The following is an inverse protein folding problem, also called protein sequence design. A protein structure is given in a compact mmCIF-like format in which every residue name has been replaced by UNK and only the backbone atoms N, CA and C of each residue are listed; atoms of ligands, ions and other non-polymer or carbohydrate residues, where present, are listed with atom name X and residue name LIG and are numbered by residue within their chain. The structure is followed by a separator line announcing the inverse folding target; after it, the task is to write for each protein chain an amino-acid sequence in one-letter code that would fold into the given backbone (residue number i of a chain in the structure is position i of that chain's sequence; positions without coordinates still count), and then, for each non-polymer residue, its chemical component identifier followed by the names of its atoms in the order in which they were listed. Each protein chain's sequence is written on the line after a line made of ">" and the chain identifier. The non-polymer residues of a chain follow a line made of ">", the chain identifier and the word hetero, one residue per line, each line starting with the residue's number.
data_IF_646313673301
#
_entry.id   IF_646313673301
#
_cell.length_a   1.000
_cell.length_b   1.000
_cell.length_c   1.000
_cell.angle_alpha   90.00
_cell.angle_beta   90.00
_cell.angle_gamma   90.00
#
_symmetry.space_group_name_H-M   'P 1'
#
loop_
_entity.id
_entity.type
_entity.pdbx_description
1 polymer ?
#
# COMPACT_ATOMS: atom_id res chain seq x y z
N UNK A 1 19.73 4.68 -3.99
CA UNK A 1 20.25 3.63 -2.37
C UNK A 1 19.96 2.68 -2.39
N UNK A 2 20.24 1.61 -1.67
CA UNK A 2 19.91 0.25 -1.48
C UNK A 2 19.47 -0.09 0.18
N UNK A 3 18.32 -0.74 0.24
CA UNK A 3 17.58 -0.70 1.78
C UNK A 3 17.45 -2.18 1.67
N UNK A 4 16.99 -2.47 3.53
CA UNK A 4 16.44 -3.40 3.69
C UNK A 4 14.90 -3.55 3.50
N UNK A 5 14.33 -4.89 3.37
CA UNK A 5 13.01 -4.84 3.27
C UNK A 5 11.93 -3.83 4.40
N UNK A 6 12.31 -4.48 6.19
CA UNK A 6 11.92 -4.07 6.54
C UNK A 6 11.82 -2.49 6.85
N UNK A 7 13.12 -2.07 6.34
CA UNK A 7 13.39 -0.64 6.57
C UNK A 7 12.39 0.28 5.35
N UNK A 8 12.16 -0.62 4.51
CA UNK A 8 11.41 0.36 3.18
C UNK A 8 9.92 -0.12 3.78
N UNK A 9 9.48 -1.40 4.40
CA UNK A 9 7.88 -1.39 4.37
C UNK A 9 8.12 -0.25 5.50
N UNK A 10 8.47 -0.30 6.76
CA UNK A 10 8.63 0.72 8.04
C UNK A 10 8.04 2.20 7.51
N UNK A 11 9.17 2.55 6.66
CA UNK A 11 9.26 3.68 6.26
C UNK A 11 8.01 4.35 5.22
N UNK A 12 7.67 3.62 4.08
CA UNK A 12 6.26 3.27 3.60
C UNK A 12 5.22 3.08 4.27
N UNK A 13 4.82 2.91 5.29
CA UNK A 13 3.64 2.26 6.55
C UNK A 13 3.45 4.10 7.14
N UNK A 14 4.95 4.62 7.44
CA UNK A 14 5.08 5.73 8.38
C UNK A 14 4.34 6.54 7.23
N UNK A 15 4.89 6.75 5.79
CA UNK A 15 4.28 7.43 4.69
C UNK A 15 2.96 7.33 4.24
N UNK A 16 2.23 6.16 4.11
CA UNK A 16 0.67 6.24 3.80
C UNK A 16 0.18 6.78 4.83
N UNK A 17 0.41 6.48 6.26
CA UNK A 17 -0.36 6.89 7.26
C UNK A 17 0.26 8.50 7.31
N UNK A 18 0.73 9.38 7.17
CA UNK A 18 1.22 10.06 7.02
C UNK A 18 0.47 11.31 5.81
N UNK A 19 0.43 10.66 5.07
CA UNK A 19 -0.91 10.86 3.55
C UNK A 19 -2.18 10.86 3.89
N UNK A 20 -2.82 10.32 5.41
CA UNK A 20 -3.97 10.14 5.75
C UNK A 20 -4.45 8.46 5.12
N UNK A 21 -3.71 7.70 4.07
CA UNK A 21 -4.67 6.33 3.78
C UNK A 21 -4.77 6.11 5.41
N UNK A 22 -6.50 5.14 5.19
CA UNK A 22 -6.72 4.30 5.97
C UNK A 22 -5.53 3.15 6.55
N UNK A 23 -5.78 2.48 8.15
CA UNK A 23 -5.05 1.56 8.34
C UNK A 23 -4.42 0.37 7.75
N UNK A 24 -6.27 -0.39 7.16
CA UNK A 24 -6.08 -1.55 6.90
C UNK A 24 -5.64 -1.42 5.48
N UNK A 25 -5.96 0.41 4.79
CA UNK A 25 -4.98 0.07 3.64
C UNK A 25 -4.01 0.35 3.42
N UNK A 26 -2.96 0.91 3.86
CA UNK A 26 -1.92 0.81 4.19
C UNK A 26 -1.26 -0.50 4.62
N UNK A 27 -1.59 -1.62 5.25
CA UNK A 27 -1.06 -2.57 5.35
C UNK A 27 -0.95 -2.73 4.36
N UNK A 28 -1.74 -3.63 3.35
CA UNK A 28 -2.38 -4.31 2.12
C UNK A 28 -1.53 -3.47 1.29
N UNK A 29 -1.10 -2.41 1.19
CA UNK A 29 -0.69 -1.13 0.20
C UNK A 29 1.02 -1.72 0.45
N UNK A 30 1.38 -1.50 1.36
CA UNK A 30 2.81 -1.72 2.09
C UNK A 30 3.26 -3.42 1.73
N UNK A 31 2.54 -4.21 2.33
CA UNK A 31 2.79 -5.58 1.78
C UNK A 31 3.36 -5.50 0.37
N UNK A 32 2.09 -5.47 -0.44
CA UNK A 32 2.58 -5.61 -2.21
C UNK A 32 3.95 -4.57 -2.73
N UNK A 33 3.68 -3.48 -1.91
CA UNK A 33 4.91 -2.22 -2.62
C UNK A 33 6.14 -2.87 -2.39
N UNK A 34 6.47 -3.21 -1.37
CA UNK A 34 7.90 -3.57 -0.82
C UNK A 34 7.79 -5.01 -1.42
N UNK A 35 7.00 -5.95 -2.03
CA UNK A 35 6.93 -6.47 -3.15
C UNK A 35 6.99 -6.13 -4.23
N UNK A 36 6.22 -5.47 -4.97
CA UNK A 36 6.78 -4.67 -6.11
C UNK A 36 8.34 -4.19 -6.68
N UNK A 37 8.60 -3.81 -5.46
CA UNK A 37 10.06 -2.94 -5.14
C UNK A 37 11.29 -3.99 -5.74
N UNK A 38 10.76 -5.53 -4.53
CA UNK A 38 11.95 -6.10 -5.12
C UNK A 38 11.99 -6.94 -6.28
N UNK A 39 10.72 -6.81 -7.27
CA UNK A 39 10.64 -7.71 -8.77
C UNK A 39 10.71 -6.95 -9.55
N UNK A 40 10.45 -5.30 -9.46
CA UNK A 40 10.55 -4.54 -10.90
C UNK A 40 11.16 -3.16 -10.60
N UNK A 41 12.07 -2.69 -11.03
CA UNK A 41 12.53 -1.73 -11.17
C UNK A 41 11.51 -0.73 -12.14
N UNK A 42 11.90 0.86 -11.30
CA UNK A 42 10.67 1.65 -11.92
C UNK A 42 9.36 2.21 -10.96
N UNK A 43 9.05 1.07 -10.20
CA UNK A 43 8.24 0.94 -9.67
C UNK A 43 7.92 1.73 -8.42
N UNK A 44 9.24 2.48 -7.74
CA UNK A 44 9.07 3.04 -7.20
C UNK A 44 7.99 4.97 -7.12
N UNK A 45 8.11 5.09 -8.41
CA UNK A 45 7.42 6.13 -8.81
C UNK A 45 5.83 6.10 -9.12
N UNK A 46 4.98 5.01 -9.30
CA UNK A 46 4.15 4.19 -9.06
C UNK A 46 3.36 3.98 -7.56
N UNK A 47 4.23 3.96 -6.71
CA UNK A 47 4.13 4.13 -5.35
C UNK A 47 3.98 5.44 -4.85
N UNK A 48 5.11 6.53 -5.11
CA UNK A 48 4.91 7.45 -4.82
C UNK A 48 3.56 8.17 -5.27
N UNK A 49 3.24 8.02 -6.64
CA UNK A 49 1.61 8.43 -6.89
C UNK A 49 0.52 7.82 -6.16
N UNK A 50 0.61 6.85 -5.79
CA UNK A 50 -0.50 5.76 -5.07
C UNK A 50 -0.63 6.76 -3.89
N UNK A 51 0.74 6.92 -3.23
CA UNK A 51 0.50 7.67 -1.49
C UNK A 51 0.35 8.87 -1.47
N UNK A 52 0.51 10.00 -3.20
CA UNK A 52 -0.15 11.18 -2.78
C UNK A 52 -1.98 11.75 -3.04
N UNK A 53 -1.83 12.91 -2.23
CA UNK A 53 -3.80 13.33 -2.73
C UNK A 53 -4.63 12.87 -1.79
N UNK A 54 -5.64 12.83 -1.90
CA UNK A 54 -6.59 12.64 -0.90
C UNK A 54 -7.31 11.17 -0.98
N UNK A 55 -7.20 10.20 -0.08
CA UNK A 55 -7.37 8.73 0.05
C UNK A 55 -8.89 8.91 0.53
N UNK A 56 -9.84 8.85 -0.29
CA UNK A 56 -10.76 9.17 -0.29
C UNK A 56 -11.87 8.15 -0.81
N UNK A 57 -13.17 7.77 -0.58
CA UNK A 57 -14.00 6.54 -0.76
C UNK A 57 -13.24 6.44 -2.50
N UNK A 58 -13.07 4.81 -2.86
CA UNK A 58 -12.98 4.20 -4.06
C UNK A 58 -13.95 4.65 -5.09
N UNK A 59 -13.11 5.03 -6.23
CA UNK A 59 -14.15 5.27 -7.75
C UNK A 59 -13.61 4.17 -8.47
N UNK A 60 -13.81 3.52 -8.99
CA UNK A 60 -13.29 2.21 -9.85
C UNK A 60 -13.23 3.02 -11.31
N UNK A 61 -13.92 4.53 -11.77
CA UNK A 61 -13.83 4.71 -13.01
C UNK A 61 -12.15 6.07 -13.04
N UNK A 62 -11.99 5.70 -12.20
CA UNK A 62 -10.47 6.71 -11.63
C UNK A 62 -10.06 6.09 -10.61
N UNK A 63 -9.45 5.28 -10.93
CA UNK A 63 -8.86 4.16 -9.56
C UNK A 63 -7.47 4.34 -9.09
N UNK A 64 -7.62 4.94 -7.83
CA UNK A 64 -6.45 5.12 -7.05
C UNK A 64 -6.48 4.22 -6.06
N UNK A 65 -5.04 3.41 -6.76
CA UNK A 65 -5.07 1.93 -6.26
C UNK A 65 -4.92 2.13 -4.81
N UNK A 66 -4.37 2.72 -3.93
CA UNK A 66 -4.44 3.02 -2.60
C UNK A 66 -5.90 2.87 -1.76
N UNK A 67 -6.92 3.56 -2.62
CA UNK A 67 -8.29 2.94 -2.13
C UNK A 67 -9.58 2.06 -3.14
N UNK A 68 -8.98 1.88 -4.25
CA UNK A 68 -10.07 0.96 -5.54
C UNK A 68 -9.15 -0.39 -4.82
N UNK A 69 -7.92 -0.50 -4.80
CA UNK A 69 -7.62 -1.45 -4.98
C UNK A 69 -7.80 -2.80 -3.77
N UNK A 70 -7.59 -2.41 -2.70
CA UNK A 70 -7.50 -3.49 -1.33
C UNK A 70 -9.54 -3.83 -1.13
N UNK A 71 -10.44 -2.33 -1.80
CA UNK A 71 -11.84 -2.73 -2.21
C UNK A 71 -12.03 -3.93 -3.01
N UNK A 72 -11.30 -3.78 -4.26
CA UNK A 72 -11.51 -4.68 -5.50
C UNK A 72 -11.48 -5.81 -4.99
N UNK A 73 -10.00 -6.42 -4.06
CA UNK A 73 -9.83 -7.46 -3.44
C UNK A 73 -10.73 -8.10 -2.45
N UNK A 74 -11.05 -7.49 -1.83
CA UNK A 74 -12.29 -7.64 -0.62
C UNK A 74 -13.58 -8.21 -1.28
N UNK A 75 -14.13 -7.66 -2.26
CA UNK A 75 -15.03 -7.53 -3.39
C UNK A 75 -15.41 -8.95 -3.75
N UNK A 76 -13.71 -9.43 -4.00
CA UNK A 76 -13.62 -10.70 -5.46
C UNK A 76 -13.69 -12.07 -3.92
N UNK A 77 -13.07 -11.46 -2.46
CA UNK A 77 -12.90 -12.55 -1.93
C UNK A 77 -14.37 -12.55 -0.99
N UNK A 78 -15.26 -11.62 -1.20
CA UNK A 78 -16.47 -11.44 -1.35
C UNK A 78 -17.50 -12.42 -2.26
N UNK A 79 -16.94 -12.79 -2.94
CA UNK A 79 -18.09 -13.79 -3.85
C UNK A 79 -18.14 -12.97 -5.68
N UNK A 80 -17.48 -11.56 -5.53
CA UNK A 80 -17.98 -10.95 -6.71
C UNK A 80 -17.04 -12.12 -7.94
N UNK A 81 -17.18 -12.18 -8.81
CA UNK A 81 -16.59 -12.96 -9.75
C UNK A 81 -15.39 -11.80 -11.03
N UNK A 82 -16.16 -11.02 -11.31
CA UNK A 82 -15.39 -9.81 -12.09
C UNK A 82 -15.36 -8.05 -11.30
N UNK A 83 -14.21 -7.53 -11.32
CA UNK A 83 -14.25 -6.32 -10.86
C UNK A 83 -13.03 -5.62 -12.19
N UNK A 84 -14.28 -4.31 -12.67
CA UNK A 84 -13.30 -3.47 -13.80
C UNK A 84 -12.80 -2.08 -13.03
N UNK A 85 -11.64 -2.11 -13.38
CA UNK A 85 -10.97 -0.68 -12.99
C UNK A 85 -10.74 0.33 -14.05
N UNK A 86 -11.15 1.47 -14.20
CA UNK A 86 -10.61 2.39 -14.76
C UNK A 86 -9.94 3.63 -14.69
N UNK A 87 -8.86 4.03 -15.71
CA UNK A 87 -8.24 5.01 -15.45
C UNK A 87 -6.85 4.68 -14.03
N UNK A 88 -6.70 3.54 -13.91
CA UNK A 88 -5.72 3.05 -12.57
C UNK A 88 -4.23 3.44 -12.65
N UNK A 89 -4.26 4.60 -11.45
CA UNK A 89 -2.90 5.44 -11.21
C UNK A 89 -2.21 4.86 -10.98
N UNK A 90 -1.57 3.55 -10.67
CA UNK A 90 -0.72 3.02 -10.33
C UNK A 90 -0.67 1.20 -10.63
N UNK A 91 -0.95 0.90 -12.28
CA UNK A 91 -1.08 -0.51 -12.10
C UNK A 91 -0.02 -1.66 -11.43
N UNK A 92 1.33 -1.31 -11.64
CA UNK A 92 2.10 -2.02 -11.22
C UNK A 92 1.56 -2.34 -9.66
N UNK A 93 1.43 -1.53 -8.60
CA UNK A 93 1.25 -1.55 -7.54
C UNK A 93 -0.34 -2.58 -7.34
N UNK A 94 -1.49 -2.50 -7.97
CA UNK A 94 -2.25 -2.73 -8.47
C UNK A 94 -1.98 -5.03 -8.52
N UNK A 95 -0.94 -4.86 -9.55
CA UNK A 95 -0.58 -6.59 -9.91
C UNK A 95 -0.05 -6.61 -8.81
N UNK A 96 0.56 -5.96 -7.96
CA UNK A 96 1.51 -6.41 -6.88
C UNK A 96 0.40 -6.57 -5.47
N UNK A 97 -0.75 -5.55 -5.44
CA UNK A 97 -1.53 -6.58 -4.58
C UNK A 97 -2.67 -7.60 -4.74
N UNK A 98 -2.54 -7.99 -6.21
CA UNK A 98 -3.37 -9.35 -6.62
C UNK A 98 -2.47 -10.17 -6.23
N UNK A 99 -1.23 -10.07 -6.92
CA UNK A 99 -0.06 -11.34 -6.89
C UNK A 99 0.12 -11.43 -5.03
N UNK A 100 0.02 -10.56 -4.00
CA UNK A 100 0.48 -10.76 -2.44
C UNK A 100 -1.32 -11.29 -1.88
N UNK A 101 -2.33 -11.06 -2.97
CA UNK A 101 -3.70 -11.30 -2.07
C UNK A 101 -3.68 -13.35 -2.52
N UNK A 102 -3.05 -13.26 -3.67
CA UNK A 102 -3.16 -14.96 -4.38
C UNK A 102 -2.23 -15.50 -3.33
N UNK A 103 -1.07 -15.27 -2.70
CA UNK A 103 0.01 -15.77 -2.35
C UNK A 103 -0.34 -15.73 -1.09
N UNK A 104 -0.81 -15.36 0.15
CA UNK A 104 -1.43 -14.84 0.95
C UNK A 104 -3.39 -15.32 1.87
N UNK A 105 -4.07 -15.47 0.51
CA UNK A 105 -5.42 -15.66 0.94
C UNK A 105 -5.81 -17.14 0.39
N UNK A 106 -5.24 -17.47 -0.47
CA UNK A 106 -6.01 -18.46 -1.50
C UNK A 106 -6.79 -18.13 -2.46
N UNK A 107 -6.49 -16.67 -2.78
CA UNK A 107 -7.57 -16.22 -3.64
C UNK A 107 -7.00 -16.32 -5.48
N UNK A 108 -7.47 -16.74 -6.26
CA UNK A 108 -6.91 -17.03 -7.48
C UNK A 108 -8.04 -16.05 -8.73
N UNK A 109 -7.06 -15.19 -8.90
CA UNK A 109 -7.28 -13.94 -9.22
C UNK A 109 -6.58 -13.97 -10.93
N UNK A 110 -7.27 -13.61 -12.64
CA UNK A 110 -6.43 -13.66 -13.27
C UNK A 110 -6.79 -11.77 -13.74
N UNK A 111 -5.67 -11.01 -14.33
CA UNK A 111 -5.58 -9.77 -14.55
C UNK A 111 -6.07 -9.74 -16.03
N UNK A 112 -6.96 -9.19 -16.30
CA UNK A 112 -7.15 -8.84 -17.84
C UNK A 112 -6.85 -7.50 -18.28
N UNK A 113 -6.04 -6.51 -18.88
CA UNK A 113 -5.64 -5.04 -19.76
C UNK A 113 -6.10 -4.66 -20.56
N UNK A 114 -6.62 -4.12 -20.79
CA UNK A 114 -7.25 -3.03 -22.05
C UNK A 114 -6.71 -1.76 -22.15
N UNK A 115 -6.41 -1.27 -22.93
CA UNK A 115 -5.89 -0.03 -22.64
C UNK A 115 -5.91 0.80 -21.70
N UNK A 116 -6.83 1.50 -20.77
CA UNK A 116 -7.02 1.83 -19.33
C UNK A 116 -7.88 1.44 -18.67
N UNK A 117 -8.05 0.20 -18.87
CA UNK A 117 -9.02 -0.60 -18.23
C UNK A 117 -8.40 -1.89 -17.86
N UNK A 118 -8.28 -2.31 -16.91
CA UNK A 118 -8.16 -2.99 -16.06
C UNK A 118 -8.98 -4.35 -14.90
N UNK A 119 -9.72 -5.10 -15.75
CA UNK A 119 -10.85 -6.52 -15.24
C UNK A 119 -9.83 -7.34 -13.94
N UNK A 120 -10.02 -7.21 -12.78
CA UNK A 120 -9.69 -8.54 -12.43
C UNK A 120 -10.91 -9.70 -12.29
N UNK A 121 -10.36 -10.97 -12.50
CA UNK A 121 -11.20 -11.31 -12.62
C UNK A 121 -11.06 -13.25 -11.66
N UNK A 122 -12.09 -13.19 -11.03
CA UNK A 122 -11.73 -15.08 -10.43
C UNK A 122 -11.59 -15.83 -11.08
N UNK A 123 -10.81 -16.77 -11.11
CA UNK A 123 -10.19 -18.57 -11.92
C UNK A 123 -10.03 -19.51 -10.98
N UNK A 124 -9.85 -20.71 -11.47
CA UNK A 124 -9.92 -21.95 -10.64
C UNK A 124 -8.30 -21.90 -10.11
N UNK A 125 -7.63 -21.51 -11.15
CA UNK A 125 -5.64 -21.19 -10.87
C UNK A 125 -4.69 -20.20 -11.59
N UNK A 126 -4.63 -19.31 -10.51
CA UNK A 126 -3.71 -18.22 -11.16
C UNK A 126 -2.04 -18.40 -11.13
N UNK A 127 -1.67 -18.39 -11.91
CA UNK A 127 -0.02 -17.73 -11.56
C UNK A 127 0.62 -16.98 -10.89
N UNK A 128 0.71 -17.35 -9.33
CA UNK A 128 1.57 -16.40 -8.66
C UNK A 128 3.19 -16.80 -9.30
N UNK A 129 3.78 -15.68 -8.63
CA UNK A 129 4.81 -15.54 -8.72
C UNK A 129 5.70 -15.48 -7.73
N UNK A 130 7.12 -16.10 -7.23
CA UNK A 130 7.79 -16.43 -6.28
C UNK A 130 8.42 -15.28 -5.79
N UNK A 131 8.57 -14.54 -4.17
CA UNK A 131 9.10 -13.37 -4.04
C UNK A 131 10.88 -13.59 -4.34
N UNK A 132 11.11 -12.93 -4.97
CA UNK A 132 12.85 -12.45 -4.96
C UNK A 132 13.50 -12.02 -3.58
N UNK A 133 13.68 -12.63 -3.09
CA UNK A 133 14.28 -12.29 -1.91
C UNK A 133 15.92 -11.53 -2.16
N UNK A 134 16.03 -10.24 -1.49
CA UNK A 134 17.04 -9.67 -1.79
C UNK A 134 17.02 -8.03 -1.43
N UNK A 135 18.05 -6.85 -1.48
CA UNK A 135 17.97 -6.07 -0.91
C UNK A 135 17.11 -5.00 -2.13
N UNK A 136 16.49 -3.90 -1.40
CA UNK A 136 15.76 -3.10 -2.13
C UNK A 136 16.10 -1.93 -3.00
N UNK A 137 16.11 -1.96 -4.68
CA UNK A 137 17.17 -0.29 -4.66
C UNK A 137 15.53 0.71 -4.47
N UNK A 138 16.11 2.03 -3.91
CA UNK A 138 14.87 3.20 -4.09
C UNK A 138 15.63 4.27 -4.75
N UNK A 139 15.56 5.28 -5.93
CA UNK A 139 15.45 6.46 -5.95
C UNK A 139 15.71 7.28 -4.93
N UNK A 140 16.74 8.11 -4.42
CA UNK A 140 16.91 9.05 -3.07
C UNK A 140 15.66 9.66 -3.43
N UNK A 141 15.34 10.50 -4.05
CA UNK A 141 14.10 11.14 -4.50
C UNK A 141 12.85 10.86 -4.16
N UNK A 142 12.64 9.56 -4.04
CA UNK A 142 11.66 8.51 -3.97
C UNK A 142 11.46 8.70 -2.62
N UNK A 143 11.93 8.28 -2.49
CA UNK A 143 13.26 8.26 -0.59
C UNK A 143 12.86 9.16 0.32
N UNK A 144 13.10 9.99 -0.15
CA UNK A 144 13.29 11.67 0.46
C UNK A 144 11.61 12.00 0.59
N UNK A 145 11.19 11.76 -0.56
CA UNK A 145 9.81 12.21 -0.50
C UNK A 145 9.15 11.23 0.48
N UNK A 146 9.31 9.85 0.67
CA UNK A 146 8.51 9.39 1.68
C UNK A 146 9.28 9.53 3.03
N UNK A 147 10.57 9.40 3.17
CA UNK A 147 10.50 10.33 4.41
C UNK A 147 10.00 11.52 4.70
N UNK A 148 9.75 12.20 4.09
CA UNK A 148 9.30 13.91 4.56
C UNK A 148 7.69 13.26 5.03
N UNK A 149 7.15 12.54 4.13
CA UNK A 149 5.88 11.75 4.39
C UNK A 149 5.27 11.08 5.79
N UNK A 150 6.28 9.80 6.25
CA UNK A 150 6.78 9.54 7.51
C UNK A 150 6.84 10.76 8.28
N UNK A 151 7.58 11.20 8.38
CA UNK A 151 7.51 12.39 9.12
C UNK A 151 6.56 13.32 9.70
N UNK A 152 5.47 13.24 8.56
CA UNK A 152 4.09 13.35 9.22
C UNK A 152 3.45 12.64 10.55
N UNK A 153 3.39 11.68 10.49
CA UNK A 153 3.41 11.20 11.50
C UNK A 153 3.20 11.48 12.93
N UNK A 154 4.17 12.62 13.66
CA UNK A 154 5.09 12.41 14.17
C UNK A 154 4.30 13.84 14.69
N UNK A 155 3.80 13.50 16.05
CA UNK A 155 3.18 14.99 16.64
C UNK A 155 4.18 15.42 17.08
N UNK A 156 4.97 16.41 16.96
CA UNK A 156 6.11 17.60 17.52
C UNK A 156 5.62 17.10 19.17
N UNK A 157 6.11 16.79 19.80
CA UNK A 157 6.32 17.53 21.39
C UNK A 157 6.34 18.78 21.90
N UNK A 158 4.86 19.37 22.10
CA UNK A 158 4.65 20.34 22.57
C UNK A 158 5.36 20.46 23.96
N UNK A 159 5.25 21.92 24.32
CA UNK A 159 5.86 22.23 26.07
C UNK A 159 4.76 21.64 26.80
N UNK A 160 3.01 21.75 26.16
CA UNK A 160 2.19 21.63 27.00
C UNK A 160 2.09 19.59 27.36
N UNK A 161 2.63 18.83 26.08
CA UNK A 161 3.10 17.62 26.54
C UNK A 161 3.71 17.08 27.16
N UNK A 162 4.93 18.22 27.63
CA UNK A 162 5.68 17.80 28.91
C UNK A 162 5.81 18.50 30.40
N UNK A 163 4.09 19.20 30.27
CA UNK A 163 3.90 19.95 31.30
C UNK A 163 2.41 18.75 31.65
N UNK A 164 1.82 18.19 30.78
CA UNK A 164 0.94 17.67 31.38
C UNK A 164 1.11 15.78 32.14
N UNK A 165 2.18 15.52 31.54
CA UNK A 165 2.60 14.18 31.72
C UNK A 165 1.41 13.16 30.81
N UNK A 166 1.61 12.44 29.93
CA UNK A 166 0.93 10.81 29.89
C UNK A 166 0.26 10.57 30.66
N UNK A 167 -0.52 10.88 31.71
CA UNK A 167 -1.53 10.70 32.79
C UNK A 167 -1.33 9.13 33.43
N UNK A 168 -0.50 8.46 32.97
CA UNK A 168 0.08 6.94 33.64
C UNK A 168 0.28 7.19 35.11
N UNK A 169 -0.25 7.58 35.38
CA UNK A 169 0.63 7.76 36.99
C UNK A 169 -0.37 8.45 38.21
N UNK A 170 -2.08 8.62 37.67
CA UNK A 170 -2.92 9.19 38.89
C UNK A 170 -4.03 8.34 38.71
N UNK A 171 -4.30 7.32 38.22
CA UNK A 171 -5.02 5.92 39.07
C UNK A 171 -3.95 4.72 39.10
N UNK A 172 -3.55 4.57 40.37
CA UNK A 172 -3.08 3.35 40.94
C UNK A 172 -4.30 2.40 40.56
N UNK A 173 -3.98 1.38 40.00
CA UNK A 173 -4.72 0.12 39.89
C UNK A 173 -4.53 -0.49 40.74
N UNK A 174 -4.69 -0.39 42.12
CA UNK A 174 -4.93 -1.20 43.29
C UNK A 174 -5.87 -2.52 42.75
#
# INVERSE_FOLDING_TARGET
>A
MILSRNEVGATLFKAARGQGMPLGHADVFVAAAVRALADKEGVSEQITTALRGPHLAPDFRASRVAMAGPVAIDALMCGENAILLECVDAPSVLFAMVENSILMSGLQVEIEVDEARIVLRQVTEAAARPITPGPIKVPDTDWDLWQRWAALTYVPESDASRIGGAGAGLTDND
#
